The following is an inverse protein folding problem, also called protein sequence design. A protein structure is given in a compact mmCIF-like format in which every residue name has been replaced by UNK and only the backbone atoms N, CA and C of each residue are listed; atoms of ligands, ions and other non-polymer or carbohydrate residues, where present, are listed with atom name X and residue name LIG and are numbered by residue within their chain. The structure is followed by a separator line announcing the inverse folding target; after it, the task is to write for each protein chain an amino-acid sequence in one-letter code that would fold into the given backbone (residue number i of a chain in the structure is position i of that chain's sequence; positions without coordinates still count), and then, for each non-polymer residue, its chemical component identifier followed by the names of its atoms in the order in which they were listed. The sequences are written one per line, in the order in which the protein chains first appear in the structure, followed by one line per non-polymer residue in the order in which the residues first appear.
data_IF_892480655719
#
_entry.id   IF_892480655719
#
_cell.length_a   1.000
_cell.length_b   1.000
_cell.length_c   1.000
_cell.angle_alpha   90.00
_cell.angle_beta   90.00
_cell.angle_gamma   90.00
#
_symmetry.space_group_name_H-M   'P 1'
#
loop_
_entity.id
_entity.type
_entity.pdbx_description
1 polymer ?
#
# COMPACT_ATOMS: atom_id res chain seq x y z
N UNK A 1 11.96 -10.01 1.96
CA UNK A 1 12.22 -8.49 2.29
C UNK A 1 11.31 -7.65 1.25
N UNK A 2 10.34 -7.27 1.52
CA UNK A 2 9.75 -6.25 0.43
C UNK A 2 10.04 -4.83 1.10
N UNK A 3 10.27 -3.89 -0.17
CA UNK A 3 10.54 -2.61 -0.07
C UNK A 3 9.96 -1.75 -0.75
N UNK A 4 8.97 -0.72 -0.31
CA UNK A 4 8.54 0.08 -1.23
C UNK A 4 9.28 1.82 -1.04
N UNK A 5 9.53 2.48 -1.96
CA UNK A 5 10.31 3.25 -2.20
C UNK A 5 9.46 4.11 -3.21
N UNK A 6 9.42 5.38 -2.46
CA UNK A 6 8.90 6.92 -3.30
C UNK A 6 9.87 7.29 -4.11
N UNK A 7 9.66 7.82 -5.15
CA UNK A 7 10.53 8.62 -5.94
C UNK A 7 9.63 9.38 -7.16
N UNK A 8 10.26 10.55 -7.44
CA UNK A 8 9.69 11.43 -8.66
C UNK A 8 9.97 10.27 -9.96
N UNK A 9 9.03 10.51 -10.30
CA UNK A 9 8.75 9.58 -12.06
C UNK A 9 9.86 9.72 -12.78
N UNK A 10 10.44 10.91 -12.76
CA UNK A 10 11.35 11.23 -13.92
C UNK A 10 12.37 10.57 -13.25
N UNK A 11 13.11 10.25 -11.99
CA UNK A 11 13.56 9.22 -11.50
C UNK A 11 13.30 7.62 -11.24
N UNK A 12 12.36 7.18 -11.19
CA UNK A 12 12.08 5.82 -11.38
C UNK A 12 12.36 5.27 -12.10
N UNK A 13 12.09 5.40 -13.85
CA UNK A 13 13.09 4.46 -14.76
C UNK A 13 14.94 4.50 -14.36
N UNK A 14 15.55 5.52 -13.80
CA UNK A 14 17.01 5.55 -13.25
C UNK A 14 16.78 4.60 -12.01
N UNK A 15 15.94 5.06 -11.43
CA UNK A 15 16.24 4.03 -10.04
C UNK A 15 15.98 2.10 -10.38
N UNK A 16 15.28 2.16 -11.29
CA UNK A 16 14.46 0.89 -11.52
C UNK A 16 16.07 0.00 -12.50
N UNK A 17 16.38 0.89 -13.15
CA UNK A 17 17.57 0.06 -14.06
C UNK A 17 18.89 0.12 -13.14
N UNK A 18 18.72 0.53 -11.93
CA UNK A 18 20.57 0.62 -11.00
C UNK A 18 20.12 -0.53 -10.21
N UNK A 19 18.29 -0.60 -10.24
CA UNK A 19 17.71 -2.11 -9.05
C UNK A 19 17.91 -3.38 -9.54
N UNK A 20 18.24 -3.25 -11.23
CA UNK A 20 18.52 -4.31 -11.89
C UNK A 20 19.72 -5.03 -12.15
N UNK A 21 20.80 -4.00 -11.72
CA UNK A 21 22.34 -4.43 -11.79
C UNK A 21 22.37 -4.98 -10.70
N UNK A 22 21.92 -4.91 -9.87
CA UNK A 22 22.36 -5.63 -8.23
C UNK A 22 21.81 -7.70 -8.53
N UNK A 23 22.81 -8.41 -8.67
CA UNK A 23 22.09 -9.90 -8.65
C UNK A 23 21.20 -9.97 -7.39
N UNK A 24 20.84 -9.49 -6.22
CA UNK A 24 20.38 -9.91 -5.61
C UNK A 24 18.92 -9.67 -5.10
N UNK A 25 18.59 -8.30 -6.26
CA UNK A 25 16.95 -7.72 -6.79
C UNK A 25 16.52 -8.67 -7.64
N UNK A 26 15.47 -9.57 -6.65
CA UNK A 26 14.68 -10.55 -7.25
C UNK A 26 13.56 -10.40 -8.39
N UNK A 27 13.17 -8.79 -7.99
CA UNK A 27 11.97 -8.33 -8.89
C UNK A 27 12.25 -6.07 -8.15
N UNK A 28 11.68 -6.08 -9.33
CA UNK A 28 11.69 -4.64 -9.31
C UNK A 28 9.87 -4.60 -10.07
N UNK A 29 9.22 -3.87 -9.32
CA UNK A 29 8.12 -3.62 -10.16
C UNK A 29 7.51 -2.16 -9.95
N UNK A 30 7.23 -1.96 -10.97
CA UNK A 30 6.35 -0.02 -11.26
C UNK A 30 5.11 -0.49 -10.83
N UNK A 31 4.64 -0.11 -9.43
CA UNK A 31 3.66 0.09 -8.68
C UNK A 31 2.85 1.63 -9.19
N UNK A 32 1.95 1.52 -10.58
CA UNK A 32 1.52 2.47 -10.98
C UNK A 32 0.13 3.38 -9.95
N UNK A 33 0.13 4.24 -10.01
CA UNK A 33 -0.63 5.50 -8.98
C UNK A 33 -1.60 4.55 -8.41
N UNK A 34 -2.90 3.53 -9.08
CA UNK A 34 -4.00 3.59 -8.83
C UNK A 34 -3.51 2.50 -8.10
N UNK A 35 -2.48 1.31 -8.40
CA UNK A 35 -2.06 0.16 -7.41
C UNK A 35 -2.03 0.66 -6.25
N UNK A 36 -0.76 1.67 -6.06
CA UNK A 36 -0.40 2.14 -4.76
C UNK A 36 -1.02 2.42 -3.84
N UNK A 37 -2.27 3.44 -4.52
CA UNK A 37 -3.29 3.72 -3.77
C UNK A 37 -4.22 3.13 -3.07
N UNK A 38 -4.79 1.84 -3.58
CA UNK A 38 -5.28 1.12 -3.46
C UNK A 38 -4.92 -0.11 -2.74
N UNK A 39 -3.37 -0.26 -2.55
CA UNK A 39 -2.34 -1.39 -1.64
C UNK A 39 -2.71 -0.32 -0.59
N UNK A 40 -2.17 1.14 -0.44
CA UNK A 40 -2.17 2.05 1.09
C UNK A 40 -3.18 2.19 1.84
N UNK A 41 -4.84 2.10 0.83
CA UNK A 41 -5.78 2.03 1.27
C UNK A 41 -6.81 0.89 1.48
N UNK A 42 -6.17 -0.54 1.37
CA UNK A 42 -6.40 -2.08 1.91
C UNK A 42 -5.12 -1.80 2.94
N UNK A 43 -3.96 -1.85 3.07
CA UNK A 43 -3.42 -1.49 4.39
C UNK A 43 -3.90 -1.01 5.38
N UNK A 44 -4.57 0.36 5.16
CA UNK A 44 -5.04 1.06 5.80
C UNK A 44 -6.39 0.06 6.63
N UNK A 45 -7.25 -0.06 5.92
CA UNK A 45 -8.34 -0.84 6.11
C UNK A 45 -8.47 -2.23 6.73
N UNK A 46 -7.47 -3.10 6.71
CA UNK A 46 -7.02 -4.07 7.49
C UNK A 46 -6.43 -3.53 9.00
N UNK A 47 -5.49 -2.43 8.91
CA UNK A 47 -4.99 -1.86 10.31
C UNK A 47 -6.89 -1.63 11.46
N UNK A 48 -7.32 -0.85 10.63
CA UNK A 48 -8.76 -0.37 11.11
C UNK A 48 -9.43 -1.59 11.72
N UNK A 49 -9.51 -2.57 10.78
CA UNK A 49 -10.15 -3.85 11.66
C UNK A 49 -9.37 -4.91 12.54
N UNK A 50 -7.94 -4.35 12.63
CA UNK A 50 -7.37 -5.11 13.68
C UNK A 50 -6.99 -4.54 14.94
N UNK A 51 -7.44 -2.43 14.75
CA UNK A 51 -7.62 -2.08 16.20
C UNK A 51 -8.88 -2.14 16.77
N UNK A 52 -9.89 -2.64 15.96
CA UNK A 52 -11.09 -3.23 16.28
C UNK A 52 -11.42 -4.15 16.77
N UNK A 53 -10.93 -5.41 16.00
CA UNK A 53 -10.38 -6.76 16.65
C UNK A 53 -9.67 -6.39 18.22
N UNK A 54 -8.63 -5.67 18.17
CA UNK A 54 -7.97 -4.77 19.56
C UNK A 54 -8.50 -4.75 20.50
N UNK A 55 -9.85 -3.93 20.03
CA UNK A 55 -10.48 -3.21 21.19
C UNK A 55 -10.53 -1.63 21.48
N UNK A 56 -9.60 -0.88 20.40
CA UNK A 56 -9.06 0.26 20.52
C UNK A 56 -9.56 1.13 19.99
N UNK A 57 -10.69 0.62 19.00
CA UNK A 57 -11.64 1.47 18.22
C UNK A 57 -12.54 0.70 17.67
N UNK A 58 -13.85 1.44 17.98
CA UNK A 58 -15.15 0.80 17.39
C UNK A 58 -15.01 1.36 15.97
N UNK A 59 -15.58 0.18 15.28
CA UNK A 59 -15.80 0.12 13.75
C UNK A 59 -17.09 0.55 13.70
N UNK A 60 -17.69 1.77 12.62
CA UNK A 60 -19.45 1.86 12.38
C UNK A 60 -19.48 0.34 11.65
N UNK A 61 -20.49 0.07 12.14
CA UNK A 61 -21.30 -1.38 11.69
C UNK A 61 -21.71 -0.90 10.15
N UNK A 62 -21.20 -2.33 9.07
CA UNK A 62 -21.50 -2.00 7.95
C UNK A 62 -22.67 -1.53 7.92
N UNK A 63 -23.60 -1.38 8.43
CA UNK A 63 -24.98 -1.20 8.40
C UNK A 63 -25.26 0.26 8.15
N UNK A 64 -24.76 0.55 9.36
CA UNK A 64 -24.48 1.91 9.65
C UNK A 64 -23.33 2.97 8.46
N UNK A 65 -23.19 1.92 7.65
CA UNK A 65 -22.15 2.81 6.51
C UNK A 65 -23.25 2.51 5.89
N UNK A 66 -24.10 1.85 5.33
CA UNK A 66 -24.82 1.41 4.25
C UNK A 66 -26.36 2.70 4.81
N UNK A 67 -26.50 2.87 5.33
CA UNK A 67 -27.34 3.69 6.00
C UNK A 67 -27.12 5.30 5.98
N UNK A 68 -26.07 5.76 5.48
CA UNK A 68 -25.18 7.35 5.16
C UNK A 68 -25.26 7.78 3.97
N UNK A 69 -25.68 6.70 2.88
CA UNK A 69 -26.27 6.41 0.98
C UNK A 69 -27.69 6.49 0.87
#
# INVERSE_FOLDING_TARGET
MKIIVDVKDEKALFLMEVLKGFSFVKKTEALTEPKAKALKEFKEAVKQVNLDKQGKIKLKSIRSLLDEI
#
